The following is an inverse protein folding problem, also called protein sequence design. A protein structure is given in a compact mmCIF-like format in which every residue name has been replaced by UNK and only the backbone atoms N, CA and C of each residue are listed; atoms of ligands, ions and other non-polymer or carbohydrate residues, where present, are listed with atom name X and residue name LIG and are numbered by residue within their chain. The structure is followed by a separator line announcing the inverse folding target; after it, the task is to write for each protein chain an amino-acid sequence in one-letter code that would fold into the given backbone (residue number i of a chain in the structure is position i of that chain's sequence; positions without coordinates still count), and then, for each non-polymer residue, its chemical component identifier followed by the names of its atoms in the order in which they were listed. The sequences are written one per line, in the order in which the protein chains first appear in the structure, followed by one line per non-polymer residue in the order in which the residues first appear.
data_IF_759221178005
#
_entry.id   IF_759221178005
#
_cell.length_a   1.000
_cell.length_b   1.000
_cell.length_c   1.000
_cell.angle_alpha   90.00
_cell.angle_beta   90.00
_cell.angle_gamma   90.00
#
_symmetry.space_group_name_H-M   'P 1'
#
loop_
_entity.id
_entity.type
_entity.pdbx_description
1 polymer ?
#
# COMPACT_ATOMS: atom_id res chain seq x y z
N UNK A 1 -19.30 -30.10 18.97
CA UNK A 1 -18.71 -29.31 17.53
C UNK A 1 -18.65 -28.09 17.79
N UNK A 2 -18.37 -26.87 18.63
CA UNK A 2 -18.71 -25.90 19.32
C UNK A 2 -17.67 -25.23 17.97
N UNK A 3 -18.17 -24.02 17.25
CA UNK A 3 -17.41 -23.38 16.42
C UNK A 3 -17.44 -21.78 17.53
N UNK A 4 -15.98 -21.65 18.07
CA UNK A 4 -15.59 -20.60 18.63
C UNK A 4 -15.27 -19.75 17.38
N UNK A 5 -16.27 -18.69 16.86
CA UNK A 5 -16.09 -17.91 16.09
C UNK A 5 -16.47 -16.70 17.31
N UNK A 6 -14.55 -16.52 17.49
CA UNK A 6 -14.95 -14.95 18.33
C UNK A 6 -15.43 -13.64 17.57
N UNK A 7 -16.53 -12.91 18.55
CA UNK A 7 -16.92 -12.04 17.84
C UNK A 7 -16.26 -10.61 16.91
N UNK A 8 -15.62 -10.89 16.27
CA UNK A 8 -15.21 -9.86 15.76
C UNK A 8 -16.43 -8.84 14.61
N UNK A 9 -16.60 -7.50 15.13
CA UNK A 9 -17.44 -6.81 14.87
C UNK A 9 -17.07 -7.09 12.88
N UNK A 10 -18.53 -7.45 12.34
CA UNK A 10 -18.56 -7.24 11.11
C UNK A 10 -18.22 -5.88 10.59
N UNK A 11 -17.59 -5.37 10.28
CA UNK A 11 -17.94 -4.05 9.69
C UNK A 11 -18.66 -4.71 7.59
N UNK A 12 -19.19 -3.09 7.28
CA UNK A 12 -19.54 -3.72 5.71
C UNK A 12 -18.05 -3.42 4.97
N UNK A 13 -18.14 -3.91 3.88
CA UNK A 13 -16.91 -3.90 3.27
C UNK A 13 -16.56 -1.96 2.42
N UNK A 14 -15.98 -1.65 3.00
CA UNK A 14 -15.54 -0.45 2.55
C UNK A 14 -15.24 -0.36 0.96
N UNK A 15 -14.38 -1.32 0.64
CA UNK A 15 -14.03 -1.47 -0.95
C UNK A 15 -14.68 -3.33 -1.50
N UNK A 16 -15.41 -3.19 -2.21
CA UNK A 16 -15.36 -4.67 -3.18
C UNK A 16 -15.30 -4.92 -4.37
N UNK A 17 -14.41 -5.77 -4.89
CA UNK A 17 -14.50 -5.85 -6.62
C UNK A 17 -15.18 -7.44 -6.65
N UNK A 18 -15.70 -7.87 -7.62
CA UNK A 18 -16.48 -8.75 -7.66
C UNK A 18 -16.64 -8.88 -9.13
N UNK A 19 -15.82 -10.42 -9.68
CA UNK A 19 -14.96 -11.04 -11.02
C UNK A 19 -14.92 -9.43 -12.22
N UNK A 20 -13.93 -8.90 -11.82
CA UNK A 20 -13.03 -7.33 -12.09
C UNK A 20 -12.22 -8.05 -13.45
N UNK A 21 -12.69 -7.70 -14.37
CA UNK A 21 -12.03 -8.00 -15.77
C UNK A 21 -11.53 -6.48 -16.19
N UNK A 22 -10.43 -6.33 -16.31
CA UNK A 22 -10.02 -5.19 -17.40
C UNK A 22 -8.63 -5.69 -18.87
N UNK A 23 -8.80 -5.18 -19.85
CA UNK A 23 -7.48 -5.36 -20.91
C UNK A 23 -7.17 -4.16 -21.19
N UNK A 24 -6.25 -3.84 -21.82
CA UNK A 24 -5.85 -2.51 -22.14
C UNK A 24 -5.96 -2.52 -23.07
N UNK A 25 -6.22 -1.40 -24.22
CA UNK A 25 -6.91 -1.17 -25.93
C UNK A 25 -5.18 -2.08 -26.74
N UNK A 26 -3.95 -1.97 -26.61
CA UNK A 26 -3.05 -2.07 -26.76
C UNK A 26 -2.33 -3.44 -26.23
N UNK A 27 -3.37 -4.63 -25.63
CA UNK A 27 -2.89 -5.47 -25.30
C UNK A 27 -3.77 -6.86 -25.56
N UNK A 28 -3.39 -8.00 -25.97
CA UNK A 28 -4.13 -9.21 -26.55
C UNK A 28 -4.60 -9.66 -25.51
N UNK A 29 -3.78 -9.55 -23.72
CA UNK A 29 -4.27 -10.08 -22.42
C UNK A 29 -4.75 -8.94 -21.76
N UNK A 30 -5.61 -10.03 -21.20
CA UNK A 30 -5.97 -9.08 -19.48
C UNK A 30 -5.20 -8.54 -18.44
N UNK A 31 -5.59 -7.60 -18.62
CA UNK A 31 -4.42 -7.26 -17.44
C UNK A 31 -5.11 -7.75 -15.90
N UNK A 32 -6.34 -7.38 -15.64
CA UNK A 32 -6.82 -8.22 -14.67
C UNK A 32 -8.12 -8.71 -14.84
N UNK A 33 -8.27 -10.45 -14.36
CA UNK A 33 -9.12 -11.66 -15.02
C UNK A 33 -9.80 -12.27 -13.84
N UNK A 34 -11.16 -11.96 -13.73
CA UNK A 34 -12.16 -12.73 -13.00
C UNK A 34 -11.25 -12.26 -11.55
N UNK A 35 -10.99 -10.95 -10.87
CA UNK A 35 -10.31 -10.42 -9.65
C UNK A 35 -11.59 -10.57 -9.30
N UNK A 36 -11.78 -11.41 -7.77
CA UNK A 36 -12.52 -11.05 -6.41
C UNK A 36 -12.39 -10.62 -5.25
N UNK A 37 -12.09 -9.99 -4.38
CA UNK A 37 -11.99 -9.23 -3.06
C UNK A 37 -12.47 -8.09 -2.57
N UNK A 38 -12.64 -8.22 -1.42
CA UNK A 38 -13.01 -6.79 -0.30
C UNK A 38 -12.25 -6.67 0.62
N UNK A 39 -12.29 -5.45 0.79
CA UNK A 39 -11.37 -4.61 1.79
C UNK A 39 -12.44 -4.42 3.23
N UNK A 40 -12.08 -4.07 4.34
CA UNK A 40 -12.77 -4.00 5.32
C UNK A 40 -12.48 -2.46 5.71
N UNK A 41 -13.29 -1.72 6.38
CA UNK A 41 -12.76 -0.37 6.87
C UNK A 41 -11.41 -0.52 8.41
N UNK A 42 -10.62 0.24 8.05
CA UNK A 42 -9.32 0.00 8.90
C UNK A 42 -8.34 -1.12 8.65
N UNK A 43 -8.66 -1.92 7.16
CA UNK A 43 -7.81 -2.89 7.30
C UNK A 43 -6.50 -2.57 6.43
N UNK A 44 -5.02 -2.52 7.12
CA UNK A 44 -3.94 -2.49 6.16
C UNK A 44 -3.64 -3.68 5.57
N UNK A 45 -3.84 -3.68 3.57
CA UNK A 45 -3.45 -5.38 3.16
C UNK A 45 -2.49 -4.53 2.28
N UNK A 46 -1.03 -5.42 1.58
CA UNK A 46 -0.24 -5.47 0.74
C UNK A 46 -0.99 -6.04 -0.05
N UNK A 47 -0.71 -5.83 -1.37
CA UNK A 47 -0.18 -6.22 -2.77
C UNK A 47 0.64 -6.49 -3.60
N UNK A 48 1.09 -7.82 -3.46
CA UNK A 48 2.40 -8.52 -4.28
C UNK A 48 2.38 -8.95 -5.40
N UNK A 49 3.34 -9.08 -6.32
CA UNK A 49 3.59 -10.50 -7.18
C UNK A 49 4.11 -9.49 -8.12
N UNK A 50 4.53 -10.51 -9.37
CA UNK A 50 5.53 -9.73 -10.82
C UNK A 50 5.19 -8.77 -11.03
N UNK A 51 6.13 -8.34 -11.78
CA UNK A 51 6.01 -7.03 -12.62
C UNK A 51 4.67 -7.58 -13.75
N UNK A 52 3.94 -6.48 -13.96
CA UNK A 52 2.69 -6.80 -14.77
C UNK A 52 1.77 -7.86 -14.49
N UNK A 53 2.00 -8.14 -13.44
CA UNK A 53 0.93 -9.35 -12.64
C UNK A 53 -0.68 -8.18 -12.14
N UNK A 54 -0.72 -7.00 -12.66
CA UNK A 54 -2.08 -6.01 -12.47
C UNK A 54 -2.27 -5.14 -11.61
N UNK A 55 -1.11 -4.76 -10.82
CA UNK A 55 -1.68 -4.35 -9.23
C UNK A 55 -2.05 -3.16 -9.35
N UNK A 56 -0.49 -2.16 -10.57
CA UNK A 56 -1.03 -0.59 -10.41
C UNK A 56 -2.57 -0.37 -11.24
N UNK A 57 -2.84 -1.50 -12.27
CA UNK A 57 -4.61 -1.19 -12.87
C UNK A 57 -5.76 -1.62 -11.88
N UNK A 58 -5.54 -2.47 -10.55
CA UNK A 58 -6.09 -2.70 -10.09
C UNK A 58 -6.23 -1.27 -9.12
N UNK A 59 -5.16 -0.39 -8.57
CA UNK A 59 -5.73 0.82 -8.07
C UNK A 59 -6.15 1.94 -9.05
N UNK A 60 -5.67 1.74 -10.07
CA UNK A 60 -6.28 2.73 -10.96
C UNK A 60 -7.87 2.60 -11.42
N UNK A 61 -8.46 1.32 -11.06
CA UNK A 61 -9.77 1.20 -11.17
C UNK A 61 -10.09 1.54 -10.33
N UNK A 62 -9.87 1.15 -8.81
CA UNK A 62 -10.34 1.26 -7.68
C UNK A 62 -10.61 2.96 -7.34
N UNK A 63 -9.89 3.71 -8.18
CA UNK A 63 -9.82 5.17 -8.15
C UNK A 63 -10.23 5.78 -8.97
N UNK A 64 -11.03 5.20 -10.13
CA UNK A 64 -12.08 5.44 -11.21
C UNK A 64 -11.32 6.45 -12.20
N UNK A 65 -9.83 5.96 -12.24
CA UNK A 65 -9.21 6.27 -13.31
C UNK A 65 -9.19 5.38 -14.49
N UNK A 66 -9.38 4.18 -14.22
CA UNK A 66 -9.83 3.42 -15.38
C UNK A 66 -11.44 2.73 -15.02
N UNK A 67 -11.96 2.28 -16.32
CA UNK A 67 -13.13 1.14 -16.62
C UNK A 67 -13.05 -0.04 -16.45
N UNK A 68 -13.58 -1.13 -15.54
CA UNK A 68 -14.02 -2.35 -16.05
C UNK A 68 -14.30 -2.35 -17.25
N UNK A 69 -13.61 -3.54 -17.89
CA UNK A 69 -14.76 -4.02 -19.39
C UNK A 69 -15.45 -5.29 -18.37
N UNK A 70 -15.58 -5.68 -17.11
CA UNK A 70 -16.66 -6.60 -16.90
C UNK A 70 -16.41 -6.84 -15.41
N UNK A 71 -17.43 -7.01 -14.54
CA UNK A 71 -17.40 -7.27 -13.01
C UNK A 71 -17.80 -5.74 -12.44
N UNK A 72 -17.77 -5.75 -11.43
CA UNK A 72 -17.93 -4.57 -10.49
C UNK A 72 -16.72 -4.10 -9.28
N UNK A 73 -16.70 -2.96 -9.61
CA UNK A 73 -15.94 -2.30 -8.38
C UNK A 73 -16.85 -1.26 -7.36
N UNK A 74 -16.94 -0.93 -5.92
CA UNK A 74 -17.49 -0.93 -5.06
C UNK A 74 -16.83 -0.19 -4.48
N UNK A 75 -17.02 1.48 -3.63
CA UNK A 75 -16.20 2.42 -2.71
C UNK A 75 -17.12 2.75 -1.72
N UNK A 76 -17.44 1.63 -0.79
CA UNK A 76 -18.70 1.65 -0.13
C UNK A 76 -19.91 1.56 -0.96
N UNK A 77 -20.80 2.66 -0.94
CA UNK A 77 -22.12 3.06 -2.00
C UNK A 77 -21.60 3.21 -3.62
N UNK A 78 -21.14 4.16 -3.87
CA UNK A 78 -20.49 4.15 -4.88
C UNK A 78 -19.30 3.51 -6.01
N UNK A 79 -19.70 3.95 -7.36
CA UNK A 79 -19.22 3.20 -8.28
C UNK A 79 -18.09 4.28 -8.75
N UNK A 80 -16.60 3.71 -8.97
CA UNK A 80 -15.86 4.65 -9.22
C UNK A 80 -15.92 4.93 -10.78
N UNK A 81 -16.53 3.80 -11.74
CA UNK A 81 -16.41 4.01 -13.02
C UNK A 81 -17.81 5.04 -13.18
N UNK A 82 -18.57 5.48 -12.69
CA UNK A 82 -19.91 6.24 -12.90
C UNK A 82 -19.86 7.95 -11.68
N UNK A 83 -19.10 7.28 -10.82
CA UNK A 83 -18.78 8.73 -9.43
C UNK A 83 -17.56 8.55 -9.21
N UNK A 84 -16.56 9.03 -10.26
CA UNK A 84 -14.97 9.11 -10.05
C UNK A 84 -14.68 10.43 -8.98
N UNK A 85 -15.67 11.44 -9.53
CA UNK A 85 -15.24 12.70 -8.22
C UNK A 85 -16.10 12.18 -6.72
N UNK A 86 -16.74 11.55 -6.67
CA UNK A 86 -17.44 11.51 -5.08
C UNK A 86 -16.19 10.62 -4.74
N UNK A 87 -15.86 9.20 -5.07
CA UNK A 87 -14.62 8.59 -4.88
C UNK A 87 -13.69 9.14 -4.61
N UNK A 88 -12.81 10.14 -5.45
CA UNK A 88 -11.51 10.56 -5.07
C UNK A 88 -11.78 11.51 -3.90
N UNK A 89 -13.07 11.95 -2.94
CA UNK A 89 -13.29 12.71 -2.03
C UNK A 89 -12.70 11.48 -1.00
N UNK A 90 -13.04 10.42 -0.91
CA UNK A 90 -12.91 9.17 0.04
C UNK A 90 -11.41 8.34 -0.48
N UNK A 91 -10.71 8.76 -1.76
CA UNK A 91 -10.13 7.91 -1.48
C UNK A 91 -8.97 8.37 -2.40
N UNK A 92 -7.66 8.51 -2.01
CA UNK A 92 -6.70 9.11 -2.11
C UNK A 92 -5.32 8.53 -3.00
N UNK A 93 -4.68 8.53 -3.89
CA UNK A 93 -3.94 7.68 -4.63
C UNK A 93 -2.32 8.04 -4.35
N UNK A 94 -1.90 7.02 -3.93
CA UNK A 94 0.01 7.67 -4.64
C UNK A 94 0.47 6.67 -5.59
N UNK A 95 0.95 7.55 -6.77
CA UNK A 95 1.38 6.73 -8.50
C UNK A 95 2.70 6.53 -7.49
N UNK A 96 3.25 5.33 -8.26
CA UNK A 96 4.42 4.95 -8.48
C UNK A 96 5.70 5.61 -8.98
N UNK A 97 5.26 6.63 -9.91
CA UNK A 97 5.87 7.48 -10.36
C UNK A 97 5.60 9.17 -9.87
N UNK A 98 5.93 9.63 -9.29
CA UNK A 98 5.43 10.83 -8.49
C UNK A 98 5.40 11.88 -9.14
N UNK A 99 6.00 12.13 -10.17
CA UNK A 99 5.92 13.10 -11.40
C UNK A 99 4.63 13.14 -11.95
N UNK A 100 3.46 11.75 -11.97
CA UNK A 100 2.71 11.85 -12.22
C UNK A 100 1.31 12.63 -11.58
N UNK A 101 1.78 13.10 -10.48
CA UNK A 101 0.86 13.55 -9.18
C UNK A 101 1.55 14.79 -9.09
N UNK A 102 2.62 15.29 -9.58
CA UNK A 102 2.97 16.96 -9.13
C UNK A 102 2.53 17.69 -10.28
N UNK A 103 1.74 18.77 -10.30
CA UNK A 103 1.08 19.75 -11.22
C UNK A 103 0.87 20.93 -10.81
N UNK A 104 1.95 21.42 -9.56
CA UNK A 104 1.86 22.95 -8.96
C UNK A 104 3.00 23.38 -9.45
N UNK A 105 3.29 24.93 -9.47
CA UNK A 105 4.53 25.45 -9.78
C UNK A 105 5.46 25.28 -8.42
N UNK A 106 4.93 25.37 -6.74
CA UNK A 106 5.71 25.32 -5.83
C UNK A 106 5.05 23.96 -5.10
N UNK A 107 6.09 23.18 -4.18
CA UNK A 107 5.51 22.40 -3.35
C UNK A 107 4.44 23.05 -2.45
N UNK A 108 4.18 23.73 -1.88
CA UNK A 108 2.83 24.06 -0.92
C UNK A 108 1.50 24.04 -1.87
N UNK A 109 1.62 24.91 -3.11
CA UNK A 109 0.34 24.11 -3.83
C UNK A 109 0.01 23.42 -4.84
N UNK A 110 1.43 22.45 -4.80
CA UNK A 110 0.93 21.10 -4.70
C UNK A 110 0.82 20.27 -3.56
N UNK A 111 1.08 20.70 -2.85
CA UNK A 111 0.32 19.51 -1.45
C UNK A 111 -1.19 20.43 -1.05
N UNK A 112 -1.46 21.87 -1.60
CA UNK A 112 -2.79 22.19 -1.80
C UNK A 112 -3.65 21.66 -2.33
N UNK A 113 -3.20 21.49 -3.25
CA UNK A 113 -4.11 21.31 -4.27
C UNK A 113 -5.11 20.31 -4.73
N UNK A 114 -5.37 19.56 -4.07
CA UNK A 114 -6.52 18.60 -3.74
C UNK A 114 -7.43 18.84 -2.52
N UNK A 115 -6.88 19.96 -1.60
CA UNK A 115 -7.80 20.45 -0.76
C UNK A 115 -8.68 21.57 -1.67
N UNK A 116 -7.60 22.29 -2.58
CA UNK A 116 -8.45 23.14 -3.28
C UNK A 116 -9.35 22.42 -4.41
N UNK A 117 -9.47 21.57 -4.91
CA UNK A 117 -10.34 20.97 -5.84
C UNK A 117 -11.58 20.33 -4.68
N UNK A 118 -11.03 20.30 -3.12
CA UNK A 118 -12.60 19.94 -2.59
C UNK A 118 -12.81 21.60 -1.43
N UNK A 119 -12.41 22.67 -2.39
CA UNK A 119 -13.02 23.66 -1.12
C UNK A 119 -13.24 23.43 -0.11
N UNK A 120 -11.50 23.65 0.62
CA UNK A 120 -11.64 23.47 2.00
C UNK A 120 -11.45 24.97 2.20
N UNK A 121 -11.61 25.40 3.60
CA UNK A 121 -11.16 26.70 3.41
C UNK A 121 -10.13 27.27 3.63
N UNK A 122 -9.24 28.37 3.40
CA UNK A 122 -8.33 28.89 3.43
C UNK A 122 -7.22 28.53 4.46
N UNK A 123 -7.89 29.33 5.57
CA UNK A 123 -7.20 28.69 7.23
C UNK A 123 -6.65 27.70 6.92
N UNK A 124 -8.03 26.78 7.03
CA UNK A 124 -7.90 25.07 7.52
C UNK A 124 -6.87 24.77 6.33
N UNK A 125 -6.98 24.57 5.25
CA UNK A 125 -6.26 24.52 4.00
C UNK A 125 -4.56 24.74 4.64
N UNK A 126 -4.27 25.73 4.97
CA UNK A 126 -2.81 26.31 5.37
C UNK A 126 -2.22 25.38 6.55
N UNK A 127 -3.11 25.09 7.05
CA UNK A 127 -2.84 24.52 8.60
C UNK A 127 -1.99 23.06 8.41
N UNK A 128 -3.29 21.97 7.67
CA UNK A 128 -2.78 20.85 7.07
C UNK A 128 -1.94 21.03 5.79
N UNK A 129 -1.53 21.54 5.20
CA UNK A 129 -0.30 22.00 4.19
C UNK A 129 0.91 21.70 4.86
N UNK A 130 0.94 22.92 5.61
CA UNK A 130 2.16 23.10 7.10
C UNK A 130 2.33 21.60 7.59
N UNK A 131 1.15 21.04 7.81
CA UNK A 131 1.39 19.90 8.98
C UNK A 131 1.59 18.89 7.99
N UNK A 132 1.11 18.61 6.70
CA UNK A 132 1.41 17.56 5.90
C UNK A 132 2.79 17.57 5.41
N UNK A 133 3.66 19.07 5.10
CA UNK A 133 5.03 18.84 4.77
C UNK A 133 5.46 18.85 5.79
N UNK A 134 5.95 19.51 6.91
CA UNK A 134 6.03 18.79 8.45
C UNK A 134 6.37 17.29 8.67
N UNK A 135 4.95 16.68 8.09
CA UNK A 135 4.87 14.83 8.49
C UNK A 135 6.12 14.16 7.25
N UNK A 136 6.28 14.90 6.37
CA UNK A 136 7.05 14.07 4.99
C UNK A 136 8.66 14.55 5.12
N UNK A 137 8.86 15.79 6.03
CA UNK A 137 10.73 16.20 6.76
C UNK A 137 10.78 17.13 5.46
N UNK A 138 9.77 17.67 4.93
CA UNK A 138 9.82 18.63 4.01
C UNK A 138 9.87 20.24 4.21
N UNK A 139 9.89 20.62 5.43
CA UNK A 139 10.32 22.17 6.12
C UNK A 139 10.74 22.60 5.22
N UNK A 140 10.72 24.35 4.66
CA UNK A 140 11.53 24.96 4.21
C UNK A 140 11.25 24.49 3.07
N UNK A 141 10.86 23.64 2.50
CA UNK A 141 10.51 23.64 0.86
C UNK A 141 9.34 24.04 -0.33
N UNK A 142 8.76 24.22 1.08
CA UNK A 142 7.37 25.51 0.57
C UNK A 142 7.17 25.79 -1.00
N UNK A 143 8.54 27.08 -0.82
CA UNK A 143 8.47 27.91 -2.60
C UNK A 143 9.22 27.30 -3.11
N UNK A 144 9.97 25.93 -3.17
CA UNK A 144 10.66 25.50 -3.72
C UNK A 144 9.44 24.97 -5.07
N UNK A 145 10.38 24.94 -6.30
CA UNK A 145 9.65 23.53 -7.73
C UNK A 145 9.95 22.60 -7.55
N UNK A 146 9.20 21.90 -8.14
CA UNK A 146 8.68 20.62 -8.01
C UNK A 146 9.83 19.76 -8.77
N UNK A 147 9.80 20.34 -10.00
CA UNK A 147 10.81 20.14 -11.05
C UNK A 147 12.30 20.11 -10.58
N UNK A 148 12.98 20.90 -9.38
CA UNK A 148 14.40 21.06 -9.17
C UNK A 148 14.78 20.33 -8.02
N UNK A 149 13.48 19.28 -7.89
CA UNK A 149 13.85 18.27 -6.96
C UNK A 149 14.21 16.80 -7.07
N UNK A 150 14.98 16.03 -6.59
CA UNK A 150 15.05 15.08 -6.01
C UNK A 150 14.17 13.45 -6.29
N UNK A 151 14.24 12.47 -6.81
CA UNK A 151 12.99 11.38 -7.31
C UNK A 151 12.51 11.04 -5.89
N UNK A 152 13.62 11.11 -4.38
CA UNK A 152 12.99 10.30 -3.16
C UNK A 152 11.83 12.05 -2.48
N UNK A 153 12.61 13.48 -2.98
CA UNK A 153 11.73 14.43 -2.10
C UNK A 153 10.35 14.90 -2.92
N UNK A 154 10.41 14.35 -4.43
CA UNK A 154 9.07 14.44 -5.22
C UNK A 154 7.77 13.23 -4.32
N UNK A 155 8.63 12.05 -3.78
CA UNK A 155 7.35 10.87 -3.91
C UNK A 155 7.24 11.74 -2.43
N UNK A 156 7.93 12.43 -1.74
CA UNK A 156 7.89 12.74 -0.28
C UNK A 156 6.73 14.55 -0.28
N UNK A 157 6.73 15.22 -1.40
CA UNK A 157 5.67 16.05 -1.90
C UNK A 157 4.49 15.35 -2.46
N UNK A 158 4.55 14.44 -3.27
CA UNK A 158 3.42 13.45 -3.24
C UNK A 158 2.40 13.05 -1.98
N UNK A 159 3.10 12.25 -1.27
CA UNK A 159 2.78 11.64 0.15
C UNK A 159 2.35 13.05 0.72
N UNK A 160 2.96 13.89 0.66
CA UNK A 160 2.12 15.23 1.24
C UNK A 160 0.93 15.81 1.25
N UNK A 161 0.76 15.78 -0.06
CA UNK A 161 -0.29 16.16 -0.56
C UNK A 161 -1.72 15.05 -0.31
N UNK A 162 -1.48 13.79 -0.20
CA UNK A 162 -2.24 12.76 0.37
C UNK A 162 -2.53 12.80 1.38
N UNK A 163 -1.46 12.89 2.28
CA UNK A 163 -1.79 13.35 3.86
C UNK A 163 -2.48 14.32 3.98
N UNK A 164 -2.19 15.12 3.33
CA UNK A 164 -2.91 16.47 3.71
C UNK A 164 -4.73 16.91 3.28
N UNK A 165 -5.05 15.35 2.72
CA UNK A 165 -6.46 15.42 1.69
C UNK A 165 -6.97 14.53 3.12
N UNK A 166 -6.32 13.86 4.08
CA UNK A 166 -6.50 12.86 4.45
C UNK A 166 -8.01 11.28 4.38
N UNK A 167 -7.29 11.53 3.49
CA UNK A 167 -8.90 10.36 2.58
C UNK A 167 -8.90 9.41 3.87
N UNK A 168 -10.28 8.09 3.51
CA UNK A 168 -10.54 7.34 4.28
C UNK A 168 -9.72 6.19 3.90
N UNK A 169 -9.64 6.10 2.45
CA UNK A 169 -8.79 5.07 2.01
C UNK A 169 -7.70 5.66 1.08
N UNK A 170 -6.80 4.41 1.66
CA UNK A 170 -5.19 5.06 0.96
C UNK A 170 -4.97 3.76 -0.41
N UNK A 171 -4.45 4.38 -1.42
CA UNK A 171 -3.99 3.32 -2.71
C UNK A 171 -3.02 3.69 -2.84
N UNK A 172 -1.79 3.38 -2.31
CA UNK A 172 -0.46 3.51 -2.43
C UNK A 172 0.50 2.41 -3.60
N UNK A 173 0.78 2.74 -4.51
CA UNK A 173 1.97 2.49 -5.45
C UNK A 173 3.10 2.32 -4.90
N UNK A 174 3.57 1.95 -4.69
CA UNK A 174 4.88 1.53 -4.07
C UNK A 174 5.62 2.72 -3.81
N UNK A 175 5.11 3.02 -2.83
CA UNK A 175 5.83 4.57 -1.90
C UNK A 175 6.58 4.78 -1.31
N UNK A 176 7.55 3.90 -1.60
CA UNK A 176 9.04 3.73 -1.34
C UNK A 176 9.86 3.47 -1.72
N UNK A 177 10.02 3.27 -2.91
CA UNK A 177 10.80 2.51 -4.13
C UNK A 177 11.48 3.78 -4.62
N UNK A 178 11.60 5.01 -4.60
CA UNK A 178 12.15 6.30 -4.42
C UNK A 178 13.22 6.43 -3.41
N UNK A 179 12.69 5.93 -2.38
CA UNK A 179 13.46 6.74 -1.31
C UNK A 179 14.55 5.43 -0.61
N UNK A 180 15.72 6.67 0.09
CA UNK A 180 16.83 6.07 0.62
C UNK A 180 16.20 4.98 2.02
N UNK A 181 17.32 4.61 2.76
CA UNK A 181 16.55 3.66 3.72
C UNK A 181 16.07 4.41 4.73
N UNK A 182 16.61 5.45 5.29
CA UNK A 182 15.91 6.47 6.49
C UNK A 182 14.89 6.68 5.83
N UNK A 183 14.57 7.02 4.73
CA UNK A 183 13.12 8.03 4.43
C UNK A 183 12.37 7.05 4.02
N UNK A 184 12.28 5.76 3.90
CA UNK A 184 11.63 4.34 3.47
C UNK A 184 11.28 4.20 5.06
N UNK A 185 12.14 4.26 6.57
CA UNK A 185 11.62 3.68 7.79
C UNK A 185 11.02 5.24 8.12
N UNK A 186 10.79 6.14 7.86
CA UNK A 186 10.29 7.51 8.31
C UNK A 186 8.95 7.07 7.40
N UNK A 187 8.87 7.18 6.63
CA UNK A 187 7.47 6.79 5.63
C UNK A 187 6.74 5.69 6.37
N UNK A 188 7.42 4.55 6.44
CA UNK A 188 6.66 3.35 6.66
C UNK A 188 6.00 3.23 8.49
N UNK A 189 7.09 4.35 9.06
CA UNK A 189 6.21 4.34 10.39
C UNK A 189 5.48 5.14 10.29
N UNK A 190 4.93 6.25 9.85
CA UNK A 190 3.98 6.91 9.24
C UNK A 190 2.65 6.03 8.92
N UNK A 191 2.98 5.43 7.81
CA UNK A 191 1.50 4.44 7.63
C UNK A 191 1.18 3.81 8.52
N UNK A 192 2.34 3.41 9.53
CA UNK A 192 1.72 2.37 10.37
C UNK A 192 0.46 3.44 11.44
N UNK A 193 1.26 4.38 11.94
CA UNK A 193 0.27 4.98 12.48
C UNK A 193 -1.26 5.54 12.26
N UNK A 194 -1.27 5.20 10.91
CA UNK A 194 -2.57 4.94 10.19
C UNK A 194 -3.31 3.91 9.68
N UNK A 195 -2.77 2.91 10.66
CA UNK A 195 -3.62 1.35 10.65
C UNK A 195 -4.74 1.13 12.07
N UNK A 196 -6.25 1.16 11.56
CA UNK A 196 -7.18 0.70 12.52
C UNK A 196 -7.67 2.01 12.16
N UNK A 197 -7.25 2.92 11.66
CA UNK A 197 -8.23 4.46 11.83
C UNK A 197 -7.98 5.04 9.95
N UNK A 198 -7.60 4.22 9.42
CA UNK A 198 -7.83 4.43 7.64
C UNK A 198 -7.83 3.07 7.20
N UNK A 199 -8.16 2.78 5.93
CA UNK A 199 -7.77 1.58 5.23
C UNK A 199 -6.78 1.89 3.91
N UNK A 200 -5.81 0.77 3.70
CA UNK A 200 -4.51 0.82 3.39
C UNK A 200 -4.53 -0.09 2.34
N UNK A 201 -4.64 -0.05 1.11
CA UNK A 201 -4.01 -0.69 0.07
C UNK A 201 -2.44 -0.62 -0.57
N UNK A 202 -2.02 -1.38 -0.25
CA UNK A 202 0.17 -1.19 0.10
C UNK A 202 0.43 -1.79 -1.21
N UNK A 203 0.84 -1.52 -2.27
CA UNK A 203 1.44 -1.98 -3.30
C UNK A 203 2.59 -2.34 -3.29
N UNK A 204 3.65 -2.90 -2.95
CA UNK A 204 5.14 -3.38 -2.86
C UNK A 204 5.84 -4.23 -3.59
N UNK A 205 7.03 -4.12 -3.55
CA UNK A 205 8.14 -5.66 -4.17
C UNK A 205 8.90 -6.09 -2.98
N UNK A 206 8.67 -4.97 -1.78
CA UNK A 206 9.60 -5.04 -0.27
C UNK A 206 8.25 -6.07 0.53
N UNK A 207 8.81 -7.31 0.81
CA UNK A 207 7.90 -8.08 1.60
C UNK A 207 7.90 -7.77 3.29
N UNK A 208 9.20 -7.12 3.43
CA UNK A 208 9.32 -6.37 4.65
C UNK A 208 8.39 -5.58 5.11
N UNK A 209 7.87 -4.75 4.24
CA UNK A 209 7.28 -3.55 4.21
C UNK A 209 5.56 -3.82 4.80
N UNK A 210 5.47 -5.62 4.85
CA UNK A 210 4.02 -6.03 4.60
C UNK A 210 3.78 -6.88 5.96
N UNK A 211 5.09 -7.16 6.68
CA UNK A 211 4.88 -7.95 8.32
C UNK A 211 3.72 -7.44 9.16
N UNK A 212 3.53 -6.51 9.12
CA UNK A 212 2.57 -6.19 9.98
C UNK A 212 1.29 -6.06 9.26
N UNK A 213 1.03 -6.29 7.95
CA UNK A 213 -0.30 -6.28 6.85
C UNK A 213 -1.33 -7.36 8.01
N UNK A 214 -2.55 -6.86 7.80
CA UNK A 214 -3.48 -7.80 8.05
C UNK A 214 -3.78 -8.78 7.40
N UNK A 215 -3.29 -8.36 6.09
CA UNK A 215 -3.34 -9.71 5.03
C UNK A 215 -2.41 -9.24 3.56
N UNK A 216 -2.18 -10.16 3.21
CA UNK A 216 -1.70 -10.01 1.99
C UNK A 216 -2.34 -10.65 0.61
N UNK A 217 -2.45 -10.15 -0.59
CA UNK A 217 -3.01 -10.21 -1.68
C UNK A 217 -2.13 -10.45 -2.87
N UNK A 218 -1.75 -11.68 -3.04
CA UNK A 218 -1.05 -11.99 -4.20
C UNK A 218 -1.23 -12.18 -5.88
N UNK A 219 -1.14 -11.11 -6.09
CA UNK A 219 -1.55 -11.35 -8.13
C UNK A 219 -0.05 -11.68 -8.75
N UNK A 220 -0.98 -12.59 -9.84
CA UNK A 220 0.15 -13.07 -10.42
C UNK A 220 -0.90 -13.12 -12.08
N UNK A 221 -0.20 -12.38 -12.80
CA UNK A 221 -0.93 -12.80 -14.68
C UNK A 221 -2.42 -12.13 -14.04
N UNK A 222 -2.09 -11.10 -14.08
CA UNK A 222 -3.97 -10.24 -13.53
C UNK A 222 -5.39 -11.07 -13.05
N UNK A 223 -4.76 -12.15 -12.32
CA UNK A 223 -5.67 -12.96 -11.30
C UNK A 223 -4.72 -12.78 -9.75
N UNK A 224 -5.79 -12.87 -8.98
CA UNK A 224 -5.72 -13.20 -7.45
C UNK A 224 -5.26 -14.69 -7.16
N UNK A 225 -4.38 -15.18 -6.72
CA UNK A 225 -3.32 -16.13 -6.63
C UNK A 225 -3.60 -17.18 -5.60
N UNK A 226 -3.53 -16.01 -4.13
CA UNK A 226 -3.51 -15.80 -2.92
C UNK A 226 -4.70 -14.64 -2.28
N UNK A 227 -4.58 -14.75 -1.06
CA UNK A 227 -5.01 -13.95 0.00
C UNK A 227 -4.74 -14.69 1.52
N UNK A 228 -3.92 -14.17 2.12
CA UNK A 228 -3.05 -15.31 3.29
C UNK A 228 -2.77 -13.51 4.18
N UNK A 229 -2.22 -14.20 5.30
CA UNK A 229 -1.58 -13.53 6.31
C UNK A 229 -0.15 -13.34 6.07
N UNK A 230 0.55 -12.57 6.22
CA UNK A 230 2.28 -12.41 5.55
C UNK A 230 3.04 -13.73 6.91
N UNK A 231 2.43 -14.20 7.68
CA UNK A 231 3.17 -15.17 7.99
C UNK A 231 3.35 -16.49 7.33
N UNK A 232 1.99 -16.54 6.98
CA UNK A 232 1.70 -17.68 5.93
C UNK A 232 2.48 -17.67 4.21
N UNK A 233 1.73 -16.55 4.30
CA UNK A 233 3.20 -16.48 2.77
C UNK A 233 4.73 -16.58 3.01
N UNK A 234 5.23 -16.34 3.99
CA UNK A 234 6.92 -16.10 4.36
C UNK A 234 7.04 -17.38 4.14
N UNK A 235 6.29 -18.63 4.89
CA UNK A 235 6.70 -20.06 4.82
C UNK A 235 6.21 -20.73 3.58
N UNK A 236 5.53 -19.96 2.75
CA UNK A 236 5.15 -21.09 1.28
C UNK A 236 6.15 -20.70 0.42
N UNK A 237 7.17 -21.54 0.50
CA UNK A 237 8.33 -21.45 -0.57
C UNK A 237 7.99 -21.78 -2.01
N UNK A 238 6.63 -22.67 -2.14
CA UNK A 238 6.14 -22.96 -3.17
C UNK A 238 5.24 -21.62 -3.88
N UNK A 239 4.28 -20.87 -3.31
CA UNK A 239 3.96 -19.64 -3.44
C UNK A 239 4.71 -18.55 -3.87
N UNK A 240 6.11 -18.19 -3.25
CA UNK A 240 7.15 -17.36 -3.39
C UNK A 240 7.73 -17.70 -4.45
N UNK A 241 8.10 -18.77 -4.68
CA UNK A 241 8.73 -19.00 -5.89
C UNK A 241 7.80 -18.77 -7.22
N UNK A 242 6.62 -19.32 -7.21
CA UNK A 242 5.61 -19.57 -8.12
C UNK A 242 5.17 -18.05 -9.05
N UNK A 243 5.22 -17.24 -8.14
CA UNK A 243 4.74 -15.34 -7.77
C UNK A 243 6.05 -14.82 -7.95
N UNK A 244 7.50 -15.48 -8.28
CA UNK A 244 8.83 -14.41 -8.21
C UNK A 244 9.22 -13.77 -6.88
N UNK A 245 7.98 -13.92 -5.80
CA UNK A 245 8.65 -13.31 -4.87
C UNK A 245 10.04 -13.63 -3.75
N UNK A 246 10.20 -12.69 -3.76
CA UNK A 246 11.90 -12.68 -2.96
C UNK A 246 12.22 -12.28 -1.59
N UNK A 247 12.38 -13.17 -0.38
CA UNK A 247 12.53 -12.78 0.76
C UNK A 247 13.77 -11.92 1.27
N UNK A 248 13.53 -11.00 2.04
CA UNK A 248 14.80 -10.18 2.46
C UNK A 248 15.70 -11.47 2.94
N UNK A 249 17.15 -11.13 2.95
CA UNK A 249 18.30 -12.23 3.34
C UNK A 249 17.84 -12.26 4.90
N UNK A 250 17.34 -11.97 5.94
CA UNK A 250 17.43 -12.05 7.52
C UNK A 250 15.95 -13.15 7.59
N UNK A 251 15.17 -12.31 6.70
CA UNK A 251 13.83 -13.65 6.73
C UNK A 251 14.03 -15.21 5.96
N UNK A 252 14.87 -15.07 4.94
CA UNK A 252 15.19 -16.44 4.52
C UNK A 252 16.29 -17.10 5.11
N UNK A 253 16.57 -16.51 6.00
CA UNK A 253 17.55 -17.15 6.80
C UNK A 253 16.89 -17.47 8.26
N UNK A 254 16.45 -16.94 8.69
CA UNK A 254 15.22 -17.47 9.87
C UNK A 254 14.17 -18.52 9.76
N UNK A 255 13.87 -18.10 7.83
CA UNK A 255 12.64 -19.00 7.36
C UNK A 255 13.45 -20.31 7.63
N UNK A 256 14.72 -20.44 6.97
CA UNK A 256 15.70 -21.54 6.38
C UNK A 256 16.28 -22.59 7.31
N UNK A 257 16.58 -22.10 8.91
CA UNK A 257 16.71 -22.09 10.23
C UNK A 257 15.84 -22.68 11.32
N UNK A 258 14.18 -22.11 10.46
CA UNK A 258 13.29 -22.63 11.72
C UNK A 258 12.75 -21.61 12.62
N UNK A 259 13.51 -20.58 12.55
CA UNK A 259 13.25 -19.42 13.36
C UNK A 259 11.95 -18.73 12.98
N UNK A 260 11.63 -18.27 14.34
CA UNK A 260 10.44 -17.08 14.60
C UNK A 260 10.50 -15.80 13.04
N UNK A 261 9.41 -15.06 12.94
CA UNK A 261 9.98 -14.04 12.15
C UNK A 261 10.48 -13.11 12.65
N UNK A 262 12.26 -12.82 11.86
CA UNK A 262 13.39 -12.34 12.60
C UNK A 262 13.13 -11.23 11.03
N UNK A 263 12.72 -9.95 11.74
CA UNK A 263 12.66 -8.79 11.09
C UNK A 263 14.04 -7.86 10.79
N UNK A 264 14.80 -7.78 11.51
CA UNK A 264 16.24 -7.55 11.84
C UNK A 264 17.23 -8.04 11.87
N UNK A 265 18.45 -7.69 11.48
CA UNK A 265 19.80 -8.70 12.00
C UNK A 265 19.96 -8.86 13.43
N UNK A 266 19.68 -8.37 14.00
CA UNK A 266 19.76 -8.23 15.75
C UNK A 266 18.98 -9.08 16.23
N UNK A 267 17.56 -9.28 15.73
CA UNK A 267 16.54 -10.43 16.11
C UNK A 267 16.88 -11.54 15.94
N UNK A 268 17.75 -11.83 14.54
CA UNK A 268 18.36 -13.16 13.52
C UNK A 268 19.15 -13.49 14.84
N UNK A 269 20.42 -12.63 14.89
CA UNK A 269 21.43 -13.41 15.87
C UNK A 269 20.97 -13.62 17.10
N UNK A 270 19.93 -13.12 18.14
CA UNK A 270 19.01 -13.37 19.11
C UNK A 270 18.40 -15.10 18.98
N UNK A 271 17.80 -15.05 18.07
CA UNK A 271 17.66 -15.87 17.82
C UNK A 271 17.92 -17.28 17.50
N UNK A 272 19.06 -16.93 16.56
CA UNK A 272 19.95 -18.39 16.61
C UNK A 272 20.81 -18.39 17.59
N UNK A 273 21.36 -17.62 18.47
CA UNK A 273 21.71 -17.86 19.93
C UNK A 273 20.90 -18.75 20.92
N UNK A 274 19.71 -18.19 20.94
CA UNK A 274 18.74 -19.21 21.63
C UNK A 274 18.53 -20.37 21.52
N UNK A 275 18.42 -20.59 20.38
CA UNK A 275 18.09 -22.01 19.71
C UNK A 275 19.60 -22.63 19.93
N UNK A 276 20.65 -22.49 19.91
CA UNK A 276 22.12 -22.89 20.21
C UNK A 276 22.29 -23.31 21.82
N UNK A 277 21.73 -21.97 22.39
CA UNK A 277 21.75 -22.38 23.92
C UNK A 277 20.66 -23.37 24.21
N UNK A 278 19.62 -23.87 23.87
CA UNK A 278 18.56 -24.45 24.06
C UNK A 278 19.03 -25.72 23.72
N UNK A 279 19.61 -26.25 22.57
CA UNK A 279 20.09 -27.77 22.24
C UNK A 279 21.54 -28.12 23.03
N UNK A 280 22.24 -27.16 23.48
CA UNK A 280 23.44 -26.88 24.38
C UNK A 280 22.88 -27.52 25.90
N UNK A 281 21.87 -27.02 26.43
CA UNK A 281 21.33 -28.00 27.27
C UNK A 281 20.17 -28.93 27.25
N UNK A 282 20.21 -29.19 26.16
CA UNK A 282 19.16 -30.82 25.99
C UNK A 282 20.44 -31.73 25.76
N UNK A 283 21.42 -31.75 25.72
CA UNK A 283 22.60 -32.68 26.02
C UNK A 283 23.10 -32.78 27.00
#
# INVERSE_FOLDING_TARGET
MKNSDGGARRWPPIVSCENLTYSYASSERAALADLTFKLRAGEYVGVVGPNGGGKSTLLRLLNGLLRADSGSVRIGELDPATEPFEVRKRVGMLFQNPENGLVAPFVEDDVAFGLENLGVERREMRDRVREAIRAVGLEGYERREPHTLSGGEKQRVALAGLLALDPKILLLDEPTSMLDATGRKEILGRLERLRGTRTVLHVTHYLEELLDANRILVLNAGRLVADVRPQDLISDAGLLEENRLTLPPTLRLATGLGLGLCRTPEELAEAIMEKIGSKARAR
#
